data_IF_819232249381
#
_entry.id   IF_819232249381
#
_cell.length_a   1.000
_cell.length_b   1.000
_cell.length_c   1.000
_cell.angle_alpha   90.00
_cell.angle_beta   90.00
_cell.angle_gamma   90.00
#
_symmetry.space_group_name_H-M   'P 1'
#
loop_
_entity.id
_entity.type
_entity.pdbx_description
1 polymer ?
#
# COMPACT_ATOMS: atom_id res chain seq x y z
N UNK A 1 7.28 7.53 7.04
CA UNK A 1 5.77 8.88 7.12
C UNK A 1 5.62 9.19 8.02
N UNK A 2 5.54 10.51 8.11
CA UNK A 2 5.44 11.42 9.35
C UNK A 2 4.44 10.99 10.18
N UNK A 3 3.36 10.52 9.80
CA UNK A 3 2.38 9.85 10.53
C UNK A 3 2.17 8.63 10.89
N UNK A 4 3.66 7.88 10.72
CA UNK A 4 3.30 6.64 11.28
C UNK A 4 4.41 6.13 12.37
N UNK A 5 4.97 7.23 13.13
CA UNK A 5 4.77 7.71 14.77
C UNK A 5 4.19 7.78 15.27
N UNK A 6 2.71 8.77 14.68
CA UNK A 6 1.49 8.72 15.15
C UNK A 6 0.72 7.36 15.01
N UNK A 7 0.41 6.74 14.25
CA UNK A 7 0.05 5.08 13.20
C UNK A 7 0.38 4.22 14.69
N UNK A 8 1.93 3.97 14.84
CA UNK A 8 2.28 3.15 15.99
C UNK A 8 1.55 3.23 17.13
N UNK A 9 1.94 4.35 17.92
CA UNK A 9 1.20 4.99 20.00
C UNK A 9 -0.21 4.81 19.15
N UNK A 10 -0.96 4.46 18.23
CA UNK A 10 -2.83 4.18 18.23
C UNK A 10 -2.79 3.18 17.96
N UNK A 11 -1.89 2.22 17.32
CA UNK A 11 -1.75 0.56 17.14
C UNK A 11 -1.51 0.27 18.10
N UNK A 12 -1.27 1.24 19.20
CA UNK A 12 -0.81 0.35 20.63
C UNK A 12 -2.11 0.26 21.69
N UNK A 13 -2.52 0.78 21.34
CA UNK A 13 -4.66 1.18 22.55
C UNK A 13 -5.22 0.88 21.78
N UNK A 14 -5.24 0.77 20.45
CA UNK A 14 -6.14 0.09 19.79
C UNK A 14 -6.07 -1.21 19.17
N UNK A 15 -7.46 -2.21 19.17
CA UNK A 15 -7.41 -3.40 18.75
C UNK A 15 -7.44 -3.14 16.84
N UNK A 16 -6.40 -3.94 16.59
CA UNK A 16 -5.87 -3.60 15.02
C UNK A 16 -7.16 -3.96 14.03
N UNK A 17 -7.63 -5.11 14.71
CA UNK A 17 -9.06 -5.54 13.31
C UNK A 17 -10.21 -3.89 13.79
N UNK A 18 -10.24 -3.02 14.49
CA UNK A 18 -11.05 -2.15 15.14
C UNK A 18 -9.88 -0.77 14.17
N UNK A 19 -9.17 -1.14 14.12
CA UNK A 19 -7.83 0.29 13.40
C UNK A 19 -8.67 -0.27 11.72
N UNK A 20 -8.48 -1.47 11.35
CA UNK A 20 -8.75 -2.45 10.26
C UNK A 20 -10.01 -2.00 9.85
N UNK A 21 -10.96 -2.02 10.28
CA UNK A 21 -12.43 -1.39 10.24
C UNK A 21 -12.74 -0.16 9.73
N UNK A 22 -12.04 0.71 10.49
CA UNK A 22 -12.28 2.30 10.24
C UNK A 22 -11.90 2.65 9.38
N UNK A 23 -10.74 2.04 8.96
CA UNK A 23 -9.41 2.28 7.76
C UNK A 23 -10.78 2.25 6.59
N UNK A 24 -10.87 0.76 6.42
CA UNK A 24 -12.14 0.23 5.33
C UNK A 24 -13.04 1.09 5.50
N UNK A 25 -13.70 1.29 6.17
CA UNK A 25 -15.05 2.33 6.46
C UNK A 25 -14.53 3.75 5.31
N UNK A 26 -13.55 4.33 6.08
CA UNK A 26 -13.12 5.53 5.59
C UNK A 26 -12.98 5.86 4.36
N UNK A 27 -12.05 4.77 3.47
CA UNK A 27 -11.52 5.08 2.57
C UNK A 27 -12.92 4.39 1.38
N UNK A 28 -13.85 3.09 1.61
CA UNK A 28 -15.70 2.92 1.17
C UNK A 28 -15.88 4.44 1.05
N UNK A 29 -16.21 5.47 1.90
CA UNK A 29 -17.31 6.69 2.12
C UNK A 29 -16.32 7.68 1.06
N UNK A 30 -14.83 7.75 1.09
CA UNK A 30 -14.20 8.44 0.15
C UNK A 30 -14.33 7.90 -1.14
N UNK A 31 -14.64 6.98 -1.60
CA UNK A 31 -14.68 6.20 -2.79
C UNK A 31 -15.68 6.62 -3.20
N UNK A 32 -16.80 6.20 -2.48
CA UNK A 32 -18.27 6.70 -2.80
C UNK A 32 -18.79 7.99 -2.96
N UNK A 33 -18.29 9.16 -2.39
CA UNK A 33 -18.29 10.59 -2.20
C UNK A 33 -17.66 11.06 -3.53
N UNK A 34 -16.70 10.33 -3.92
CA UNK A 34 -15.85 10.55 -5.27
C UNK A 34 -16.76 10.18 -6.38
N UNK A 35 -16.94 8.76 -6.62
CA UNK A 35 -17.88 8.22 -7.19
C UNK A 35 -19.55 8.98 -7.57
N UNK A 36 -20.50 9.38 -6.28
CA UNK A 36 -21.23 10.26 -6.72
C UNK A 36 -21.15 11.55 -7.05
N UNK A 37 -20.31 12.09 -6.74
CA UNK A 37 -19.82 13.63 -7.20
C UNK A 37 -19.28 13.61 -8.73
N UNK A 38 -18.95 12.37 -9.20
CA UNK A 38 -18.52 12.41 -10.43
C UNK A 38 -20.10 11.98 -11.35
N UNK A 39 -20.45 11.31 -10.85
CA UNK A 39 -22.00 10.61 -11.11
C UNK A 39 -23.06 12.02 -11.62
N UNK A 40 -22.47 12.90 -10.69
CA UNK A 40 -23.82 14.12 -10.99
C UNK A 40 -23.18 14.96 -12.05
N UNK A 41 -22.17 14.89 -12.36
CA UNK A 41 -20.94 16.05 -13.02
C UNK A 41 -20.10 17.03 -12.14
N UNK A 42 -20.47 16.68 -11.05
CA UNK A 42 -19.76 17.79 -9.83
C UNK A 42 -18.62 17.68 -9.42
N UNK A 43 -17.80 16.77 -9.95
CA UNK A 43 -16.08 16.56 -9.89
C UNK A 43 -15.17 17.57 -10.02
N UNK A 44 -14.80 17.91 -8.89
CA UNK A 44 -13.47 19.04 -9.52
C UNK A 44 -12.12 18.47 -8.52
N UNK A 45 -11.31 19.57 -9.63
CA UNK A 45 -9.93 18.70 -8.96
C UNK A 45 -9.80 18.42 -7.43
N UNK A 46 -10.64 19.54 -6.75
CA UNK A 46 -9.99 20.03 -5.12
C UNK A 46 -10.92 18.68 -4.65
N UNK A 47 -11.71 17.89 -5.35
CA UNK A 47 -12.70 17.01 -4.61
C UNK A 47 -10.96 15.73 -4.32
N UNK A 48 -10.90 15.50 -5.82
CA UNK A 48 -9.59 14.62 -6.07
C UNK A 48 -8.49 15.06 -5.00
N UNK A 49 -8.02 15.88 -4.85
CA UNK A 49 -7.05 16.05 -4.11
C UNK A 49 -7.51 16.13 -2.43
N UNK A 50 -8.51 16.21 -1.82
CA UNK A 50 -8.63 16.03 -0.94
C UNK A 50 -8.93 14.49 -0.33
N UNK A 51 -9.77 13.92 -1.23
CA UNK A 51 -9.62 12.18 -1.59
C UNK A 51 -8.51 11.57 -1.42
N UNK A 52 -7.18 12.25 -2.70
CA UNK A 52 -5.86 11.60 -2.05
C UNK A 52 -5.48 11.60 -1.28
N UNK A 53 -5.56 13.23 -0.14
CA UNK A 53 -5.05 13.44 1.09
C UNK A 53 -5.30 12.40 1.87
N UNK A 54 -7.16 12.36 2.15
CA UNK A 54 -7.04 11.52 3.44
C UNK A 54 -6.99 10.40 2.83
N UNK A 55 -6.81 9.42 1.48
CA UNK A 55 -6.52 8.14 1.24
C UNK A 55 -4.82 8.03 1.59
N UNK A 56 -4.42 8.79 1.57
CA UNK A 56 -2.96 8.77 1.85
C UNK A 56 -2.47 8.96 3.73
N UNK A 57 -3.49 9.30 4.27
CA UNK A 57 -3.84 9.10 5.70
C UNK A 57 -3.96 7.81 6.29
N UNK A 58 -4.85 7.01 5.26
CA UNK A 58 -5.53 5.95 5.63
C UNK A 58 -4.55 4.92 5.71
N UNK A 59 -4.09 5.04 4.03
CA UNK A 59 -3.06 3.96 3.97
C UNK A 59 -1.95 3.89 4.87
N UNK A 60 -1.36 5.36 5.40
CA UNK A 60 -0.08 5.60 6.29
C UNK A 60 -0.57 4.25 7.33
N UNK A 61 -1.64 3.68 7.88
CA UNK A 61 -2.05 3.61 8.76
C UNK A 61 -2.61 1.95 8.77
N UNK A 62 -3.13 1.52 7.30
CA UNK A 62 -3.69 0.63 6.68
C UNK A 62 -2.78 -0.47 6.63
N UNK A 63 -1.23 0.30 6.11
CA UNK A 63 -0.50 -1.12 5.70
C UNK A 63 0.01 -1.64 7.22
N UNK A 64 0.57 -0.95 7.91
CA UNK A 64 1.38 -1.54 9.14
C UNK A 64 0.61 -2.74 9.53
N UNK A 65 -0.56 -1.89 10.10
CA UNK A 65 -1.96 -2.49 10.91
C UNK A 65 -1.71 -4.13 9.80
N UNK A 66 -2.24 -4.03 8.52
CA UNK A 66 -2.84 -4.92 7.79
C UNK A 66 -1.45 -6.37 7.76
N UNK A 67 -0.12 -6.01 7.65
CA UNK A 67 1.05 -6.63 8.08
C UNK A 67 1.21 -7.40 9.14
N UNK A 68 0.84 -6.97 10.16
CA UNK A 68 0.96 -7.43 11.04
C UNK A 68 0.28 -8.02 11.36
N UNK A 69 -1.28 -8.09 11.22
CA UNK A 69 -2.67 -9.05 11.04
C UNK A 69 -2.37 -10.15 10.25
N UNK A 70 -1.52 -10.24 9.05
CA UNK A 70 -1.26 -11.04 8.20
C UNK A 70 -0.56 -12.08 8.69
N UNK A 71 0.52 -11.61 9.60
CA UNK A 71 1.51 -12.78 10.80
C UNK A 71 0.72 -12.90 11.62
N UNK A 72 0.07 -12.61 12.49
CA UNK A 72 -0.70 -12.78 13.69
C UNK A 72 -1.42 -13.95 13.09
N UNK A 73 -2.51 -13.80 12.04
CA UNK A 73 -3.30 -14.79 12.05
C UNK A 73 -2.81 -16.56 11.00
N UNK A 74 -1.20 -16.27 10.37
CA UNK A 74 -0.98 -16.84 9.55
C UNK A 74 -0.17 -17.83 10.42
N UNK A 75 0.61 -17.47 11.98
CA UNK A 75 1.02 -17.55 12.33
C UNK A 75 2.57 -18.18 12.35
N UNK A 76 3.51 -18.39 13.17
CA UNK A 76 4.47 -18.69 12.62
C UNK A 76 5.24 -19.77 12.01
N UNK A 77 4.15 -20.85 11.44
CA UNK A 77 4.84 -21.77 10.65
C UNK A 77 4.31 -21.43 9.40
N UNK A 78 3.56 -20.14 8.93
CA UNK A 78 3.09 -19.87 7.49
C UNK A 78 2.88 -18.59 7.28
N UNK A 79 3.68 -17.98 8.03
CA UNK A 79 3.73 -16.05 7.83
C UNK A 79 4.47 -15.70 6.49
N UNK A 80 5.72 -16.51 6.60
CA UNK A 80 6.43 -16.20 5.09
C UNK A 80 5.43 -16.58 3.80
N UNK A 81 4.82 -17.59 3.71
CA UNK A 81 3.54 -17.88 2.80
C UNK A 81 2.51 -16.90 2.70
N UNK A 82 2.17 -16.82 3.76
CA UNK A 82 1.18 -15.48 3.85
C UNK A 82 1.78 -14.09 3.29
N UNK A 83 2.91 -13.72 3.72
CA UNK A 83 3.61 -12.41 2.83
C UNK A 83 3.85 -12.76 1.91
N UNK A 84 4.14 -13.56 1.36
CA UNK A 84 4.38 -14.21 -0.05
C UNK A 84 3.16 -13.52 -0.86
N UNK A 85 2.25 -13.99 -0.55
CA UNK A 85 0.52 -14.29 -1.36
C UNK A 85 0.13 -12.71 -1.19
N UNK A 86 0.48 -11.81 0.08
CA UNK A 86 0.00 -10.49 0.25
C UNK A 86 0.85 -9.48 -0.82
N UNK A 87 2.24 -9.90 -1.29
CA UNK A 87 3.52 -9.16 -1.99
C UNK A 87 2.80 -9.94 -3.63
N UNK A 88 2.51 -10.86 -4.15
CA UNK A 88 2.01 -11.31 -5.48
C UNK A 88 0.78 -10.37 -5.32
N UNK A 89 -0.39 -10.63 -4.70
CA UNK A 89 -1.52 -10.04 -4.88
C UNK A 89 -0.98 -8.17 -4.93
N UNK A 90 -0.17 -7.63 -4.17
CA UNK A 90 0.12 -6.12 -4.42
C UNK A 90 0.43 -6.24 -6.17
N UNK A 91 1.80 -7.06 -6.34
CA UNK A 91 2.16 -6.97 -7.65
C UNK A 91 1.39 -6.94 -8.54
N UNK A 92 0.43 -7.82 -9.13
CA UNK A 92 -0.73 -8.13 -9.85
C UNK A 92 -2.03 -7.25 -9.81
N UNK A 93 -2.31 -6.40 -8.87
CA UNK A 93 -2.76 -5.41 -8.93
C UNK A 93 -1.60 -4.28 -9.76
N UNK A 94 -0.72 -4.13 -9.09
CA UNK A 94 -0.03 -2.99 -10.22
C UNK A 94 0.39 -3.13 -11.41
N UNK A 95 0.31 -4.65 -11.68
CA UNK A 95 0.25 -5.06 -13.65
C UNK A 95 -1.10 -5.11 -14.22
N UNK A 96 -2.24 -5.37 -13.34
CA UNK A 96 -3.17 -5.23 -13.85
C UNK A 96 -3.79 -3.92 -13.54
N UNK A 97 -4.05 -3.99 -12.98
CA UNK A 97 -5.14 -1.90 -12.15
C UNK A 97 -4.76 -1.01 -13.32
N UNK A 98 -4.06 -0.50 -13.55
CA UNK A 98 -3.61 0.63 -14.75
C UNK A 98 -3.99 -0.01 -15.55
N UNK A 99 -3.73 -1.27 -16.31
CA UNK A 99 -4.39 -1.72 -17.94
C UNK A 99 -6.08 -1.91 -17.72
N UNK A 100 -6.18 -2.65 -16.38
CA UNK A 100 -7.87 -2.68 -16.76
C UNK A 100 -8.65 -1.32 -16.76
N UNK A 101 -8.11 -0.40 -15.86
CA UNK A 101 -8.30 0.76 -14.91
C UNK A 101 -8.25 1.80 -16.58
N UNK A 102 -7.54 1.80 -17.58
CA UNK A 102 -7.01 2.64 -18.68
C UNK A 102 -8.15 2.01 -19.30
N UNK A 103 -8.45 0.42 -20.05
CA UNK A 103 -9.26 0.25 -20.59
C UNK A 103 -10.85 0.53 -20.28
N UNK A 104 -11.02 0.70 -19.08
CA UNK A 104 -12.72 0.55 -18.62
C UNK A 104 -13.07 2.51 -18.47
N UNK A 105 -11.83 3.01 -18.21
CA UNK A 105 -11.41 4.23 -18.67
C UNK A 105 -12.33 4.84 -20.12
N UNK A 106 -11.62 4.42 -20.89
CA UNK A 106 -11.49 4.73 -22.00
C UNK A 106 -13.06 3.95 -22.91
N UNK A 107 -13.52 3.20 -22.36
CA UNK A 107 -14.79 2.63 -22.42
C UNK A 107 -16.25 3.24 -22.02
N UNK A 108 -16.12 3.45 -20.81
CA UNK A 108 -17.38 3.80 -19.79
C UNK A 108 -16.89 4.90 -19.22
N UNK A 109 -15.73 5.93 -18.93
CA UNK A 109 -15.62 7.21 -18.82
C UNK A 109 -14.86 6.96 -17.33
N UNK A 110 -14.98 8.39 -16.55
CA UNK A 110 -13.61 8.28 -15.43
C UNK A 110 -15.04 8.04 -14.24
N UNK A 111 -16.47 7.84 -15.01
CA UNK A 111 -17.19 7.20 -13.48
C UNK A 111 -17.66 6.15 -13.79
N UNK A 112 -16.85 5.14 -14.45
CA UNK A 112 -17.16 3.40 -14.42
C UNK A 112 -15.86 3.17 -13.74
N UNK A 113 -14.35 3.58 -13.84
CA UNK A 113 -13.72 4.00 -12.87
C UNK A 113 -13.78 3.94 -11.42
N UNK A 114 -14.25 5.07 -10.87
CA UNK A 114 -14.45 5.41 -9.85
C UNK A 114 -15.91 4.41 -9.16
N UNK A 115 -17.05 3.91 -9.92
CA UNK A 115 -17.99 2.64 -9.71
C UNK A 115 -17.09 1.61 -9.47
N UNK A 116 -16.40 1.13 -10.47
CA UNK A 116 -15.25 0.06 -10.12
C UNK A 116 -14.43 -0.10 -8.77
N UNK A 117 -13.57 1.14 -8.53
CA UNK A 117 -13.12 1.48 -7.28
C UNK A 117 -13.49 1.67 -6.05
N UNK A 118 -15.15 2.45 -6.06
CA UNK A 118 -16.15 1.77 -5.13
C UNK A 118 -16.51 0.64 -4.61
N UNK A 119 -16.82 0.32 -5.36
CA UNK A 119 -17.35 -1.46 -5.64
C UNK A 119 -16.26 -2.68 -4.65
N UNK A 120 -15.04 -2.25 -5.65
CA UNK A 120 -13.65 -3.47 -4.62
C UNK A 120 -13.65 -2.90 -3.55
N UNK A 121 -13.76 -1.65 -3.17
CA UNK A 121 -13.74 -0.95 -1.40
C UNK A 121 -14.41 -1.14 -0.54
N UNK A 122 -15.66 -1.44 -0.94
CA UNK A 122 -17.17 -1.76 -0.40
C UNK A 122 -16.96 -3.79 -0.09
N UNK A 123 -16.56 -4.16 -1.31
CA UNK A 123 -16.57 -5.58 -0.89
C UNK A 123 -15.45 -6.02 0.06
N UNK A 124 -14.18 -5.33 -0.36
CA UNK A 124 -13.42 -5.62 1.18
C UNK A 124 -13.82 -4.97 2.59
N UNK A 125 -14.14 -4.18 2.52
CA UNK A 125 -14.94 -3.62 3.63
C UNK A 125 -16.08 -4.30 4.30
N UNK A 126 -16.86 -5.42 3.59
CA UNK A 126 -18.02 -6.20 3.73
C UNK A 126 -17.36 -7.54 4.24
N UNK A 127 -15.64 -7.92 3.49
CA UNK A 127 -15.03 -8.94 3.92
C UNK A 127 -14.38 -9.07 5.11
N UNK A 128 -14.26 -7.65 5.32
CA UNK A 128 -13.43 -7.10 6.88
C UNK A 128 -14.29 -7.79 7.91
N UNK A 129 -15.25 -7.26 8.15
CA UNK A 129 -16.85 -7.03 8.53
C UNK A 129 -17.12 -8.69 8.99
N UNK A 130 -17.06 -9.18 8.35
CA UNK A 130 -17.74 -10.83 8.24
C UNK A 130 -16.66 -12.14 8.66
N UNK A 131 -15.11 -11.68 8.53
CA UNK A 131 -13.87 -12.02 8.77
C UNK A 131 -13.97 -12.14 10.13
N UNK A 132 -14.42 -13.46 11.01
CA UNK A 132 -14.39 -13.68 12.35
C UNK A 132 -12.74 -13.43 13.19
N UNK A 133 -13.39 -12.75 14.31
CA UNK A 133 -12.00 -11.98 14.62
C UNK A 133 -11.97 -12.63 16.34
N UNK A 134 -10.97 -12.97 16.77
CA UNK A 134 -10.38 -13.23 17.98
C UNK A 134 -9.48 -11.74 18.65
N UNK A 135 -10.16 -10.99 19.55
CA UNK A 135 -9.18 -9.51 20.12
C UNK A 135 -7.89 -10.27 20.23
N UNK A 136 -7.43 -9.61 19.69
CA UNK A 136 -5.57 -9.77 20.11
C UNK A 136 -5.43 -9.11 21.69
N UNK A 137 -4.50 -9.84 22.40
CA UNK A 137 -4.32 -8.87 23.83
C UNK A 137 -3.36 -8.29 23.68
N UNK A 138 -4.25 -6.83 23.84
CA UNK A 138 -3.50 -5.66 23.80
C UNK A 138 -2.23 -5.82 24.44
N UNK A 139 -0.61 -5.99 23.80
CA UNK A 139 0.45 -6.51 24.61
C UNK A 139 0.71 -5.21 25.07
N UNK A 140 0.52 -5.08 26.87
CA UNK A 140 0.69 -3.87 27.64
C UNK A 140 2.52 -3.77 27.53
N UNK A 141 3.25 -3.75 26.29
CA UNK A 141 4.34 -2.88 26.04
C UNK A 141 4.24 -1.51 26.25
N UNK A 142 4.26 -1.04 26.95
CA UNK A 142 4.51 0.55 27.60
C UNK A 142 5.49 1.01 26.84
N UNK A 143 6.16 0.76 25.71
CA UNK A 143 7.32 1.54 25.51
C UNK A 143 6.83 2.67 24.77
N UNK A 144 7.44 3.87 25.47
CA UNK A 144 7.33 4.78 24.54
C UNK A 144 8.29 5.21 23.39
N UNK A 145 7.53 5.59 22.23
CA UNK A 145 8.04 6.21 20.94
C UNK A 145 9.12 6.55 21.00
N UNK A 146 9.63 7.14 21.92
CA UNK A 146 11.02 7.56 21.92
C UNK A 146 11.82 6.56 21.97
N UNK A 147 11.50 5.88 23.18
CA UNK A 147 12.39 4.78 23.35
C UNK A 147 12.97 3.91 22.33
N UNK A 148 11.48 3.41 21.67
CA UNK A 148 11.62 2.66 20.03
C UNK A 148 12.89 3.52 19.42
N UNK A 149 12.60 4.58 19.00
CA UNK A 149 13.48 5.29 17.86
C UNK A 149 14.60 5.86 18.43
N UNK A 150 15.19 5.96 20.21
CA UNK A 150 16.52 5.87 20.78
C UNK A 150 16.82 4.70 20.38
N UNK A 151 16.66 3.46 20.77
CA UNK A 151 17.11 1.95 20.21
C UNK A 151 17.11 1.98 18.80
N UNK A 152 16.18 2.34 18.05
CA UNK A 152 16.59 2.03 16.69
C UNK A 152 17.40 2.97 16.05
N UNK A 153 17.94 4.22 16.81
CA UNK A 153 19.64 5.55 16.44
C UNK A 153 20.51 4.76 17.25
N UNK A 154 19.94 4.07 18.07
CA UNK A 154 21.32 2.91 18.58
C UNK A 154 21.72 1.70 17.71
N UNK A 155 20.48 1.12 17.22
CA UNK A 155 20.94 -0.20 16.31
C UNK A 155 21.53 0.77 14.73
N UNK A 156 21.03 2.03 14.55
CA UNK A 156 21.82 2.39 13.06
C UNK A 156 23.27 2.57 13.29
N UNK A 157 23.49 3.46 14.44
CA UNK A 157 25.07 3.80 14.56
C UNK A 157 26.35 2.61 15.15
N UNK A 158 25.58 1.58 15.35
CA UNK A 158 26.45 0.11 15.91
C UNK A 158 26.32 -0.76 14.61
N UNK A 159 26.06 -0.36 13.01
CA UNK A 159 26.25 -1.17 11.88
C UNK A 159 26.02 0.11 10.63
N UNK A 160 27.28 -0.12 10.01
CA UNK A 160 27.87 0.55 9.10
C UNK A 160 26.86 0.65 7.75
N UNK A 161 26.39 -0.71 7.63
CA UNK A 161 25.52 -0.26 6.55
C UNK A 161 23.98 0.02 6.08
N UNK A 162 23.72 0.06 7.50
CA UNK A 162 22.01 0.48 7.91
C UNK A 162 21.94 2.05 7.32
N UNK A 163 22.48 2.76 7.98
CA UNK A 163 23.03 4.17 7.51
C UNK A 163 22.46 4.55 5.56
N UNK A 164 23.67 3.77 5.24
CA UNK A 164 23.49 3.88 3.64
C UNK A 164 22.39 3.48 3.14
N UNK A 165 21.44 1.93 3.58
CA UNK A 165 20.23 1.73 2.97
C UNK A 165 19.16 2.77 3.24
N UNK A 166 19.14 3.12 4.32
CA UNK A 166 18.16 4.61 4.82
C UNK A 166 17.85 5.67 3.63
N UNK A 167 19.31 6.01 3.44
CA UNK A 167 19.51 7.35 2.06
C UNK A 167 19.23 7.00 0.82
N UNK A 168 19.50 5.81 0.46
CA UNK A 168 19.06 5.22 -0.63
C UNK A 168 17.54 5.32 -0.79
N UNK A 169 16.99 4.69 0.51
CA UNK A 169 15.28 4.79 0.47
C UNK A 169 15.07 5.97 0.88
N UNK A 170 15.50 6.71 0.94
CA UNK A 170 14.82 8.37 1.47
C UNK A 170 14.97 9.37 -0.02
N UNK A 171 16.02 9.01 -0.77
CA UNK A 171 16.27 9.33 -2.18
C UNK A 171 15.13 8.67 -3.06
N UNK A 172 14.85 7.51 -3.33
CA UNK A 172 13.86 6.94 -3.88
C UNK A 172 12.65 7.09 -3.29
N UNK A 173 11.96 7.10 -2.33
CA UNK A 173 10.93 7.92 -1.84
C UNK A 173 11.05 9.50 -2.25
N UNK A 174 11.88 10.46 -2.18
CA UNK A 174 11.48 11.63 -2.83
C UNK A 174 11.32 12.16 -3.95
N UNK A 175 12.35 11.07 -4.96
CA UNK A 175 12.14 11.47 -6.06
C UNK A 175 11.99 10.14 -6.94
N UNK A 176 11.87 8.83 -6.72
CA UNK A 176 10.93 8.08 -7.41
C UNK A 176 9.79 7.50 -7.68
N UNK A 177 9.16 7.83 -6.15
CA UNK A 177 7.68 7.97 -6.70
C UNK A 177 6.86 9.15 -7.07
N UNK A 178 7.29 10.27 -6.85
CA UNK A 178 6.72 11.18 -7.57
C UNK A 178 6.78 11.02 -9.23
N UNK A 179 7.88 10.85 -9.46
CA UNK A 179 8.11 10.52 -11.16
C UNK A 179 7.25 9.35 -11.72
N UNK A 180 6.60 8.56 -10.89
CA UNK A 180 5.92 7.32 -10.83
C UNK A 180 4.43 7.92 -11.23
N UNK A 181 4.15 9.12 -10.79
CA UNK A 181 3.06 9.57 -10.52
C UNK A 181 2.78 10.77 -11.70
N UNK A 182 3.65 10.75 -12.21
CA UNK A 182 3.84 12.21 -13.75
C UNK A 182 4.13 10.59 -15.02
N UNK A 183 3.70 9.82 -15.08
CA UNK A 183 4.25 8.97 -16.26
C UNK A 183 3.18 8.62 -16.88
N UNK A 184 1.87 9.05 -16.40
CA UNK A 184 0.56 8.81 -17.30
C UNK A 184 0.10 10.00 -18.27
N UNK A 185 0.57 11.32 -17.26
CA UNK A 185 0.78 12.54 -17.76
C UNK A 185 1.28 12.78 -19.08
N UNK A 186 3.06 12.50 -18.81
CA UNK A 186 3.94 12.32 -20.04
C UNK A 186 3.56 11.35 -21.24
N UNK A 187 2.50 9.97 -20.61
CA UNK A 187 1.76 9.46 -21.53
C UNK A 187 1.23 9.96 -22.79
N UNK A 188 0.34 10.33 -21.96
CA UNK A 188 -1.15 11.55 -22.81
C UNK A 188 -0.13 12.62 -23.40
N UNK A 189 0.57 13.34 -22.73
CA UNK A 189 0.77 14.64 -23.13
C UNK A 189 2.28 14.97 -24.29
N UNK A 190 2.99 13.86 -24.01
CA UNK A 190 4.25 13.81 -24.69
C UNK A 190 4.12 12.97 -25.71
N UNK A 191 3.47 11.91 -25.40
CA UNK A 191 3.85 10.34 -26.28
C UNK A 191 2.48 10.65 -26.85
N UNK A 192 1.82 11.08 -26.52
CA UNK A 192 -0.09 11.16 -27.74
C UNK A 192 -0.59 10.01 -27.53
N UNK A 193 -0.60 9.39 -25.98
CA UNK A 193 -1.10 7.58 -26.06
C UNK A 193 -2.41 8.23 -25.54
N UNK A 194 -2.95 7.11 -25.91
CA UNK A 194 -5.20 6.95 -25.31
C UNK A 194 -4.56 6.35 -23.99
N UNK A 195 -5.83 6.27 -23.36
CA UNK A 195 -6.34 5.93 -22.30
C UNK A 195 -5.79 4.45 -21.85
N UNK A 196 -6.15 3.44 -22.51
CA UNK A 196 -5.90 2.39 -22.57
C UNK A 196 -3.74 1.89 -22.83
N UNK A 197 -3.38 2.55 -23.55
CA UNK A 197 -2.31 2.80 -23.80
C UNK A 197 -1.38 3.46 -22.97
N UNK A 198 -1.99 3.90 -22.24
CA UNK A 198 -1.51 4.70 -21.28
C UNK A 198 -1.46 3.93 -19.61
N UNK A 199 -2.40 3.41 -19.56
CA UNK A 199 -2.72 2.24 -19.04
C UNK A 199 -1.34 1.25 -18.64
N UNK A 200 -1.26 0.66 -20.26
CA UNK A 200 -0.48 0.02 -20.44
C UNK A 200 1.09 0.08 -19.93
N UNK A 201 1.54 1.23 -20.78
CA UNK A 201 2.71 2.09 -20.02
C UNK A 201 2.87 2.20 -18.64
N UNK A 202 2.11 2.25 -17.72
CA UNK A 202 2.21 2.22 -16.21
C UNK A 202 2.05 0.60 -15.79
N UNK A 203 1.51 -0.19 -16.37
CA UNK A 203 1.62 -1.85 -16.23
C UNK A 203 3.01 -2.01 -16.32
N UNK A 204 3.96 -1.73 -17.23
CA UNK A 204 5.34 -2.01 -17.48
C UNK A 204 6.00 -2.19 -16.16
N UNK A 205 5.66 -1.34 -14.84
CA UNK A 205 6.12 -1.19 -13.95
C UNK A 205 5.85 -2.54 -13.10
N UNK A 206 4.79 -2.61 -12.59
CA UNK A 206 4.41 -4.00 -12.16
C UNK A 206 4.82 -5.13 -12.79
N UNK A 207 4.87 -5.31 -14.41
CA UNK A 207 5.83 -6.19 -15.19
C UNK A 207 7.21 -6.35 -14.73
N UNK A 208 7.87 -5.06 -14.80
CA UNK A 208 9.14 -5.79 -14.43
C UNK A 208 9.26 -5.88 -13.09
N UNK A 209 8.60 -5.37 -12.31
CA UNK A 209 8.97 -6.15 -10.89
C UNK A 209 8.12 -7.37 -10.55
N UNK A 210 7.64 -7.98 -11.15
CA UNK A 210 7.32 -9.55 -11.21
C UNK A 210 8.59 -10.00 -11.62
N UNK A 211 9.16 -9.94 -13.47
CA UNK A 211 10.24 -10.05 -13.74
C UNK A 211 10.93 -10.48 -12.83
N UNK A 212 11.23 -9.20 -12.46
CA UNK A 212 12.74 -8.74 -11.03
C UNK A 212 12.54 -10.10 -9.79
N UNK A 213 11.15 -10.25 -9.39
CA UNK A 213 10.70 -11.22 -8.19
C UNK A 213 11.40 -12.66 -8.78
N UNK A 214 10.77 -12.38 -9.88
CA UNK A 214 11.15 -14.19 -10.74
C UNK A 214 12.75 -14.38 -10.68
N UNK A 215 13.00 -13.52 -11.21
CA UNK A 215 14.76 -13.00 -11.39
C UNK A 215 15.79 -13.76 -9.92
N UNK A 216 15.11 -13.06 -9.20
CA UNK A 216 15.63 -13.10 -7.24
C UNK A 216 15.40 -14.73 -7.37
N UNK A 217 14.15 -14.74 -7.42
CA UNK A 217 13.96 -16.23 -7.07
C UNK A 217 14.79 -17.43 -7.57
N UNK A 218 14.82 -17.14 -8.85
CA UNK A 218 16.19 -18.19 -9.74
C UNK A 218 17.42 -17.94 -9.20
N UNK A 219 17.89 -16.91 -9.01
CA UNK A 219 19.62 -16.26 -9.25
C UNK A 219 19.93 -15.61 -7.92
N UNK A 220 19.27 -15.74 -7.22
CA UNK A 220 19.84 -15.03 -5.60
C UNK A 220 20.38 -16.16 -5.27
N UNK A 221 21.75 -15.73 -4.84
CA UNK A 221 22.45 -17.11 -3.95
C UNK A 221 21.99 -17.14 -2.77
N UNK A 222 21.83 -18.41 -1.83
CA UNK A 222 21.06 -19.35 -1.11
C UNK A 222 21.90 -18.81 0.39
N UNK A 223 22.89 -18.01 0.28
CA UNK A 223 23.87 -17.44 1.49
C UNK A 223 23.08 -16.29 2.16
N UNK A 224 22.27 -15.55 1.92
CA UNK A 224 21.92 -14.67 2.74
C UNK A 224 20.61 -14.61 3.55
N UNK A 225 20.00 -15.67 3.32
CA UNK A 225 18.97 -16.22 4.12
C UNK A 225 19.46 -16.87 5.38
N UNK A 226 20.71 -16.93 6.14
CA UNK A 226 21.45 -17.20 6.85
C UNK A 226 21.47 -15.85 8.18
N UNK A 227 21.09 -15.43 7.62
CA UNK A 227 21.25 -13.72 8.45
C UNK A 227 20.22 -12.76 9.07
N UNK A 228 18.58 -13.13 8.08
CA UNK A 228 17.43 -12.85 8.73
C UNK A 228 16.91 -13.76 10.19
N UNK A 229 17.39 -15.34 10.08
CA UNK A 229 16.93 -16.21 11.32
C UNK A 229 17.83 -16.31 12.54
N UNK A 230 18.29 -15.43 12.82
CA UNK A 230 19.36 -15.32 13.83
C UNK A 230 19.85 -14.26 14.56
N UNK A 231 18.97 -13.17 14.77
CA UNK A 231 18.72 -11.94 15.26
C UNK A 231 17.41 -12.69 16.33
#
# INVERSE_FOLDING_TARGET
SLFGLFGGIIAQRLERFVILKFASAIITLVTLCIYLLAANGLLTIWHVGGASFISGLVWSTDFPVRRTLIGDLAGPARISRAMSLDILAGSGTRLLGPLLGGVLYQQIGIHGAFLLSTSLYLAGFVLVLVTPYVPDRISETQQSVAEDLAAGWRVLKRNEFLPGLLIVTVIFNIWGFPFMSMVPVLGKEHLGLNDAATGLLVSTEGAGALIAAIALSIFAPSQHARVYFSL
#
